data_IF_055230161601
#
_entry.id   IF_055230161601
#
_cell.length_a   1.000
_cell.length_b   1.000
_cell.length_c   1.000
_cell.angle_alpha   90.00
_cell.angle_beta   90.00
_cell.angle_gamma   90.00
#
_symmetry.space_group_name_H-M   'P 1'
#
loop_
_entity.id
_entity.type
_entity.pdbx_description
1 polymer ?
#
# COMPACT_ATOMS: atom_id res chain seq x y z
N UNK A 1 19.64 -11.22 3.41
CA UNK A 1 18.61 -10.74 2.77
C UNK A 1 18.01 -11.52 2.11
N UNK A 2 16.84 -11.14 2.00
CA UNK A 2 16.24 -12.45 0.87
C UNK A 2 15.38 -11.28 -0.12
N UNK A 3 16.16 -11.87 -1.47
CA UNK A 3 15.30 -10.29 -2.50
C UNK A 3 13.65 -10.77 -2.66
N UNK A 4 13.11 -9.76 -3.08
CA UNK A 4 12.17 -9.15 -3.47
C UNK A 4 11.74 -9.31 -4.70
N UNK A 5 12.12 -10.57 -5.69
CA UNK A 5 12.05 -10.71 -6.97
C UNK A 5 11.03 -11.12 -7.66
N UNK A 6 9.83 -11.39 -7.08
CA UNK A 6 8.34 -11.43 -7.61
C UNK A 6 7.19 -10.96 -6.33
N UNK A 7 6.40 -10.73 -6.66
CA UNK A 7 4.71 -10.14 -5.93
C UNK A 7 4.54 -11.35 -4.60
N UNK A 8 4.55 -10.43 -3.48
CA UNK A 8 4.40 -11.44 -2.29
C UNK A 8 3.42 -11.14 -1.77
N UNK A 9 2.43 -11.86 -1.64
CA UNK A 9 0.99 -11.14 -1.32
C UNK A 9 0.46 -11.77 0.25
N UNK A 10 0.11 -11.28 1.35
CA UNK A 10 0.22 -11.15 2.67
C UNK A 10 -0.90 -10.76 2.78
N UNK A 11 -2.26 -11.72 3.64
CA UNK A 11 -2.97 -11.09 4.74
C UNK A 11 -2.66 -10.08 5.77
N UNK A 12 -3.00 -8.92 6.26
CA UNK A 12 -2.73 -7.91 7.37
C UNK A 12 -3.82 -7.03 7.87
N UNK A 13 -4.32 -7.56 9.39
CA UNK A 13 -5.18 -7.17 9.90
C UNK A 13 -4.62 -5.25 10.10
N UNK A 14 -5.72 -4.53 10.31
CA UNK A 14 -5.55 -3.10 10.39
C UNK A 14 -7.21 -2.47 10.86
N UNK A 15 -6.76 -2.14 12.21
CA UNK A 15 -8.72 -1.15 12.78
C UNK A 15 -9.55 -2.59 13.08
N UNK A 16 -9.14 -4.25 12.98
CA UNK A 16 -9.94 -5.25 12.98
C UNK A 16 -10.33 -5.20 11.55
N UNK A 17 -10.03 -4.98 10.72
CA UNK A 17 -10.37 -5.23 9.36
C UNK A 17 -9.36 -5.90 8.65
N UNK A 18 -9.43 -6.95 7.69
CA UNK A 18 -8.67 -7.54 7.27
C UNK A 18 -8.12 -7.41 6.08
N UNK A 19 -6.85 -7.12 5.26
CA UNK A 19 -6.48 -6.21 4.21
C UNK A 19 -5.52 -7.54 3.20
N UNK A 20 -5.38 -7.29 2.24
CA UNK A 20 -4.94 -8.39 1.26
C UNK A 20 -3.89 -6.85 0.64
N UNK A 21 -2.05 -7.14 1.37
CA UNK A 21 -1.12 -6.81 1.17
C UNK A 21 -0.31 -7.35 0.00
N UNK A 22 -0.05 -6.34 -1.07
CA UNK A 22 0.97 -7.23 -2.16
C UNK A 22 1.90 -6.22 -2.35
N UNK A 23 3.31 -6.89 -2.05
CA UNK A 23 4.11 -6.39 -2.11
C UNK A 23 5.29 -7.12 -3.18
N UNK A 24 6.03 -5.75 -3.88
CA UNK A 24 6.44 -6.43 -5.03
C UNK A 24 8.07 -5.57 -5.71
N UNK A 25 9.25 -5.78 -6.64
CA UNK A 25 10.24 -5.00 -6.03
C UNK A 25 9.67 -3.14 -6.45
N UNK A 26 8.93 -3.00 -7.04
CA UNK A 26 8.53 -1.45 -7.22
C UNK A 26 7.86 -0.27 -5.92
N UNK A 27 6.93 -1.32 -5.48
CA UNK A 27 6.31 -0.58 -4.23
C UNK A 27 5.65 -1.95 -3.43
N UNK A 28 4.28 -1.29 -2.67
CA UNK A 28 3.47 -2.16 -2.21
C UNK A 28 1.93 -1.39 -2.72
N UNK A 29 1.10 -2.58 -2.75
CA UNK A 29 -0.46 -2.47 -2.77
C UNK A 29 -1.40 -3.41 -1.63
N UNK A 30 -2.04 -1.95 -1.14
CA UNK A 30 -3.17 -2.63 -0.21
C UNK A 30 -4.33 -2.27 -0.84
N UNK A 31 -5.36 -3.96 -0.60
CA UNK A 31 -6.56 -3.75 -0.43
C UNK A 31 -7.27 -3.94 0.52
N UNK A 32 -8.55 -3.36 0.84
CA UNK A 32 -9.59 -3.69 1.08
C UNK A 32 -9.90 -5.29 0.92
N UNK A 33 -10.56 -6.38 2.13
CA UNK A 33 -10.80 -7.59 1.09
C UNK A 33 -12.73 -7.03 0.60
N UNK A 34 -12.52 -7.51 -0.67
CA UNK A 34 -14.26 -7.40 -1.58
C UNK A 34 -14.19 -5.89 -2.33
N UNK A 35 -12.70 -4.94 -2.11
CA UNK A 35 -12.87 -3.89 -3.14
C UNK A 35 -11.65 -3.51 -3.68
N UNK A 36 -12.41 -3.43 -5.20
CA UNK A 36 -10.81 -3.14 -6.50
C UNK A 36 -10.00 -1.89 -6.34
N UNK A 37 -10.79 -0.88 -4.98
CA UNK A 37 -9.32 0.66 -5.36
C UNK A 37 -8.87 0.39 -4.09
N UNK A 38 -7.78 0.25 -4.15
CA UNK A 38 -6.53 -0.31 -3.04
C UNK A 38 -5.75 0.96 -3.29
N UNK A 39 -5.13 1.07 -1.95
CA UNK A 39 -3.97 2.22 -1.86
C UNK A 39 -2.66 1.63 -2.69
N UNK A 40 -2.14 2.25 -3.67
CA UNK A 40 -0.67 1.55 -3.72
C UNK A 40 0.06 2.84 -3.34
N UNK A 41 1.19 2.26 -3.50
CA UNK A 41 2.77 3.23 -3.07
C UNK A 41 3.99 2.91 -3.59
N UNK A 42 4.88 3.41 -4.11
CA UNK A 42 5.82 3.28 -5.03
C UNK A 42 6.98 3.46 -3.65
N UNK A 43 8.29 2.58 -3.62
CA UNK A 43 9.08 2.57 -2.34
C UNK A 43 9.76 4.15 -3.09
N UNK A 44 9.87 4.55 -4.14
CA UNK A 44 10.53 5.70 -4.10
C UNK A 44 9.42 6.94 -3.33
N UNK A 45 8.54 6.87 -3.68
CA UNK A 45 7.54 8.01 -2.43
C UNK A 45 7.68 7.64 -1.15
N UNK A 46 7.70 6.18 -1.05
CA UNK A 46 7.60 5.68 0.31
C UNK A 46 8.98 6.79 1.06
N UNK A 47 10.24 5.73 0.60
CA UNK A 47 11.46 6.66 1.16
C UNK A 47 11.70 8.54 1.10
N UNK A 48 10.87 8.64 0.15
CA UNK A 48 11.15 10.43 -0.60
C UNK A 48 10.31 11.08 0.60
N UNK A 49 9.57 10.32 1.06
CA UNK A 49 8.55 11.05 2.06
C UNK A 49 7.63 11.76 1.45
N UNK A 50 7.00 11.50 0.00
CA UNK A 50 5.97 11.91 -0.46
C UNK A 50 5.10 11.39 -0.45
N UNK A 51 5.12 10.01 0.08
CA UNK A 51 3.98 9.46 0.60
C UNK A 51 2.68 9.86 1.40
N UNK A 52 3.41 10.55 2.57
CA UNK A 52 2.81 11.28 2.88
C UNK A 52 1.90 12.54 2.90
N UNK A 53 2.05 13.35 2.02
CA UNK A 53 2.30 14.17 1.36
C UNK A 53 0.30 13.64 0.28
N UNK A 54 1.30 12.85 -0.59
CA UNK A 54 0.03 12.27 -1.31
C UNK A 54 -1.15 11.46 -0.36
N UNK A 55 -1.13 10.88 0.80
CA UNK A 55 -2.13 10.44 1.60
C UNK A 55 -3.00 11.46 1.91
N UNK A 56 -2.27 12.28 2.74
CA UNK A 56 -2.95 13.58 2.81
C UNK A 56 -3.67 14.42 2.16
N UNK A 57 -3.20 14.25 0.99
CA UNK A 57 -3.90 14.91 -0.14
C UNK A 57 -5.24 14.44 -0.31
N UNK A 58 -5.09 13.21 -0.74
CA UNK A 58 -6.21 12.24 -1.15
C UNK A 58 -7.23 12.02 -0.36
N UNK A 59 -6.74 12.23 1.23
CA UNK A 59 -7.68 12.15 2.37
C UNK A 59 -8.37 13.30 2.35
N UNK A 60 -7.64 14.48 2.30
CA UNK A 60 -8.46 16.04 2.16
C UNK A 60 -9.47 16.18 0.85
N UNK A 61 -9.48 15.39 0.38
CA UNK A 61 -10.37 15.78 -0.92
C UNK A 61 -11.45 14.62 -1.40
N UNK A 62 -11.47 13.47 -0.54
CA UNK A 62 -12.70 12.61 -0.25
C UNK A 62 -13.66 13.03 0.91
N UNK A 63 -13.58 14.17 1.58
CA UNK A 63 -14.28 15.02 2.11
C UNK A 63 -15.09 15.86 1.67
#
# INVERSE_FOLDING_TARGET
>A
MTPLDRPLRREVEIDGKPYTLILDPEGLKLNAKGHRKGLALSWTDLVSGDAALAVALQASTAD
#
